data_IF_745825433695
#
_entry.id   IF_745825433695
#
_cell.length_a   1.000
_cell.length_b   1.000
_cell.length_c   1.000
_cell.angle_alpha   90.00
_cell.angle_beta   90.00
_cell.angle_gamma   90.00
#
_symmetry.space_group_name_H-M   'P 1'
#
loop_
_entity.id
_entity.type
_entity.pdbx_description
1 polymer ?
#
# COMPACT_ATOMS: atom_id res chain seq x y z
N UNK A 1 -30.49 11.07 4.33
CA UNK A 1 -29.97 11.55 5.96
C UNK A 1 -30.99 10.88 6.71
N UNK A 2 -32.25 10.65 6.78
CA UNK A 2 -33.35 10.14 7.27
C UNK A 2 -33.59 8.73 7.47
N UNK A 3 -32.50 8.07 6.94
CA UNK A 3 -32.96 6.77 7.10
C UNK A 3 -31.41 5.93 8.44
N UNK A 4 -30.83 6.74 8.84
CA UNK A 4 -29.50 6.67 9.51
C UNK A 4 -29.94 6.13 11.13
N UNK A 5 -29.93 5.11 11.57
CA UNK A 5 -30.60 4.55 12.97
C UNK A 5 -29.24 5.35 13.95
N UNK A 6 -29.58 5.69 14.92
CA UNK A 6 -29.39 6.70 15.85
C UNK A 6 -28.11 6.26 16.42
N UNK A 7 -27.67 4.97 16.73
CA UNK A 7 -26.12 4.39 16.55
C UNK A 7 -25.78 4.00 15.41
N UNK A 8 -26.10 4.57 14.71
CA UNK A 8 -24.70 3.73 13.44
C UNK A 8 -23.58 4.73 13.36
N UNK A 9 -22.95 3.83 12.50
CA UNK A 9 -21.32 4.52 12.37
C UNK A 9 -21.31 4.78 11.02
N UNK A 10 -20.71 5.82 10.53
CA UNK A 10 -20.41 6.21 9.05
C UNK A 10 -19.05 5.80 8.71
N UNK A 11 -18.79 4.93 8.15
CA UNK A 11 -17.55 4.58 7.61
C UNK A 11 -17.36 5.33 5.87
N UNK A 12 -16.28 6.12 6.06
CA UNK A 12 -15.81 7.30 4.55
C UNK A 12 -14.93 6.60 4.20
N UNK A 13 -14.94 5.52 2.86
CA UNK A 13 -14.05 5.25 2.13
C UNK A 13 -13.33 6.73 0.71
N UNK A 14 -13.97 7.71 1.04
CA UNK A 14 -14.12 8.61 -0.26
C UNK A 14 -12.78 9.42 0.08
N UNK A 15 -11.62 9.56 -1.04
CA UNK A 15 -10.61 10.00 -0.89
C UNK A 15 -10.47 11.88 -0.73
N UNK A 16 -9.88 12.39 0.14
CA UNK A 16 -9.70 13.78 0.50
C UNK A 16 -11.06 14.34 1.10
N UNK A 17 -12.06 13.89 1.18
CA UNK A 17 -12.98 14.25 1.96
C UNK A 17 -13.00 13.92 3.36
N UNK A 18 -12.93 15.01 4.51
CA UNK A 18 -12.71 15.18 5.86
C UNK A 18 -14.02 14.43 6.53
N UNK A 19 -13.58 14.70 7.55
CA UNK A 19 -14.41 14.04 8.84
C UNK A 19 -15.34 15.52 8.71
N UNK A 20 -15.19 16.77 9.39
CA UNK A 20 -15.84 17.77 9.20
C UNK A 20 -16.41 17.99 8.00
N UNK A 21 -16.30 17.66 6.99
CA UNK A 21 -16.63 17.96 5.67
C UNK A 21 -18.36 16.84 5.67
N UNK A 22 -17.90 16.08 6.04
CA UNK A 22 -18.60 14.42 5.84
C UNK A 22 -20.25 15.08 7.28
N UNK A 23 -19.23 15.32 8.27
CA UNK A 23 -21.01 15.42 9.71
C UNK A 23 -21.09 16.47 8.84
N UNK A 24 -20.70 17.63 8.37
CA UNK A 24 -21.89 19.13 7.90
C UNK A 24 -22.63 19.01 6.42
N UNK A 25 -22.17 18.01 5.85
CA UNK A 25 -22.82 17.98 4.77
C UNK A 25 -24.16 16.80 4.65
N UNK A 26 -23.72 15.76 5.80
CA UNK A 26 -24.51 14.76 6.60
C UNK A 26 -26.12 15.77 7.56
N UNK A 27 -25.18 16.53 8.34
CA UNK A 27 -26.06 17.48 9.15
C UNK A 27 -26.23 16.21 10.19
N UNK A 28 -25.18 15.88 10.53
CA UNK A 28 -25.20 14.50 12.02
C UNK A 28 -24.13 14.42 13.20
N UNK A 29 -24.52 13.81 13.59
CA UNK A 29 -23.68 13.61 15.21
C UNK A 29 -23.38 12.41 15.13
N UNK A 30 -23.19 11.21 14.51
CA UNK A 30 -23.25 10.32 14.22
C UNK A 30 -21.67 10.17 14.26
N UNK A 31 -20.64 8.82 14.93
CA UNK A 31 -19.30 8.85 14.59
C UNK A 31 -19.32 8.46 13.11
N UNK A 32 -18.23 9.24 12.78
CA UNK A 32 -17.58 8.82 11.27
C UNK A 32 -16.48 8.97 11.36
N UNK A 33 -15.87 7.45 10.47
CA UNK A 33 -14.54 6.31 10.72
C UNK A 33 -14.77 7.12 9.59
N UNK A 34 -12.76 7.38 8.43
CA UNK A 34 -12.21 7.27 7.19
C UNK A 34 -11.62 6.27 7.11
N UNK A 35 -11.53 5.64 6.46
CA UNK A 35 -10.68 4.38 5.67
C UNK A 35 -10.21 4.56 4.85
N UNK A 36 -9.13 4.04 4.36
CA UNK A 36 -8.28 4.22 2.96
C UNK A 36 -7.76 2.82 3.08
N UNK A 37 -8.58 1.93 1.89
CA UNK A 37 -8.58 0.68 1.86
C UNK A 37 -7.78 0.98 0.35
N UNK A 38 -6.52 -0.35 0.57
CA UNK A 38 -6.01 -0.57 -1.42
C UNK A 38 -6.40 -1.54 -2.43
N UNK A 39 -6.38 -2.12 -3.36
CA UNK A 39 -7.07 -2.66 -3.94
C UNK A 39 -7.11 -4.02 -3.64
N UNK A 40 -6.18 -4.72 -2.59
CA UNK A 40 -5.43 -6.09 -2.41
C UNK A 40 -6.88 -6.69 -1.58
N UNK A 41 -7.55 -5.35 -0.82
CA UNK A 41 -8.82 -5.97 0.21
C UNK A 41 -9.77 -6.59 -0.54
N UNK A 42 -10.08 -6.98 -1.70
CA UNK A 42 -11.18 -8.17 -2.53
C UNK A 42 -10.16 -8.59 -2.11
N UNK A 43 -9.02 -9.60 -1.88
CA UNK A 43 -8.35 -11.11 -1.71
C UNK A 43 -8.10 -10.99 -0.14
N UNK A 44 -8.32 -10.05 1.06
CA UNK A 44 -7.87 -10.25 2.23
C UNK A 44 -6.36 -10.11 2.41
N UNK A 45 -5.76 -9.21 1.46
CA UNK A 45 -4.38 -9.01 1.39
C UNK A 45 -4.50 -7.51 1.62
N UNK A 46 -5.36 -6.98 1.71
CA UNK A 46 -5.25 -5.01 1.51
C UNK A 46 -4.30 -4.38 2.54
N UNK A 47 -3.88 -3.36 2.61
CA UNK A 47 -4.22 -2.01 3.67
C UNK A 47 -5.22 -1.43 3.97
N UNK A 48 -5.40 -1.40 5.28
CA UNK A 48 -6.39 -0.36 5.26
C UNK A 48 -6.17 0.19 6.42
N UNK A 49 -5.96 2.06 5.89
CA UNK A 49 -5.81 3.12 6.73
C UNK A 49 -6.84 3.45 7.32
N UNK A 50 -6.82 3.62 8.75
CA UNK A 50 -7.88 3.98 9.76
C UNK A 50 -7.84 4.97 10.44
N UNK A 51 -8.93 6.55 10.64
CA UNK A 51 -8.65 7.57 11.22
C UNK A 51 -9.90 7.84 11.80
N UNK A 52 -9.72 7.82 13.52
CA UNK A 52 -11.09 7.87 14.20
C UNK A 52 -11.16 9.46 15.02
N UNK A 53 -11.72 10.37 14.78
CA UNK A 53 -11.89 12.02 15.31
C UNK A 53 -12.23 11.75 16.48
N UNK A 54 -12.55 10.79 17.26
CA UNK A 54 -13.02 10.23 18.83
C UNK A 54 -12.56 9.11 18.76
N UNK A 55 -12.27 8.35 20.40
CA UNK A 55 -12.33 6.99 20.93
C UNK A 55 -13.70 7.01 21.82
N UNK A 56 -14.20 6.18 22.27
CA UNK A 56 -13.76 4.67 22.44
C UNK A 56 -14.69 3.53 21.78
N UNK A 57 -16.17 3.71 22.32
CA UNK A 57 -16.82 2.30 22.31
C UNK A 57 -16.96 1.47 20.71
N UNK A 58 -16.46 2.57 19.94
CA UNK A 58 -17.06 1.76 18.38
C UNK A 58 -15.67 1.21 17.58
N UNK A 59 -14.45 1.67 18.34
CA UNK A 59 -13.03 1.31 17.30
C UNK A 59 -12.88 -0.39 17.09
N UNK A 60 -12.41 -1.02 18.12
CA UNK A 60 -12.58 -2.66 18.56
C UNK A 60 -13.47 -2.72 17.13
N UNK A 61 -14.94 -3.46 17.28
CA UNK A 61 -15.81 -3.32 16.48
C UNK A 61 -15.68 -3.39 15.18
N UNK A 62 -15.01 -2.20 14.63
CA UNK A 62 -14.95 -1.61 12.87
C UNK A 62 -13.25 -2.24 12.75
N UNK A 63 -12.45 -2.09 13.79
CA UNK A 63 -11.07 -2.63 12.93
C UNK A 63 -11.27 -4.42 13.27
N UNK A 64 -12.29 -4.96 14.17
CA UNK A 64 -12.31 -6.27 13.95
C UNK A 64 -13.06 -6.63 12.74
N UNK A 65 -14.09 -6.01 12.22
CA UNK A 65 -15.25 -6.19 11.19
C UNK A 65 -13.75 -6.13 9.69
N UNK A 66 -12.98 -5.00 9.62
CA UNK A 66 -12.21 -4.25 8.58
C UNK A 66 -10.90 -5.64 8.94
N UNK A 67 -10.63 -6.00 9.84
CA UNK A 67 -9.05 -6.81 9.78
C UNK A 67 -9.21 -7.86 8.72
N UNK A 68 -10.71 -8.49 8.25
CA UNK A 68 -11.14 -9.67 7.33
C UNK A 68 -10.38 -9.24 6.24
N UNK A 69 -10.39 -7.91 5.84
CA UNK A 69 -9.74 -7.57 4.56
C UNK A 69 -8.83 -7.28 4.10
N UNK A 70 -7.63 -7.12 5.28
CA UNK A 70 -6.08 -7.06 5.23
C UNK A 70 -5.78 -6.53 6.63
N UNK A 71 -4.79 -5.58 6.75
CA UNK A 71 -3.89 -5.34 7.59
C UNK A 71 -4.08 -3.96 7.98
N UNK A 72 -4.66 -3.39 9.23
CA UNK A 72 -5.42 -2.27 9.73
C UNK A 72 -4.00 -1.89 10.02
N UNK A 73 -4.05 -0.12 9.72
CA UNK A 73 -2.99 1.08 9.80
C UNK A 73 -4.20 1.86 10.58
N UNK A 74 -3.99 2.38 11.96
CA UNK A 74 -4.58 3.36 12.53
C UNK A 74 -3.75 4.68 12.41
N UNK A 75 -4.09 5.66 12.56
CA UNK A 75 -3.46 6.81 12.42
C UNK A 75 -3.97 7.84 13.27
N UNK A 76 -3.34 8.59 13.64
CA UNK A 76 -3.70 9.50 14.91
C UNK A 76 -4.35 11.15 14.38
N UNK A 77 -3.31 11.03 12.78
CA UNK A 77 -3.92 12.59 12.50
C UNK A 77 -4.32 12.19 11.00
N UNK A 78 -5.80 13.40 10.61
CA UNK A 78 -6.12 12.68 9.78
C UNK A 78 -5.56 12.89 8.22
N UNK A 79 -4.95 13.90 7.93
CA UNK A 79 -3.78 13.95 6.80
C UNK A 79 -2.66 12.57 6.52
N UNK A 80 -2.61 12.15 7.59
CA UNK A 80 -1.66 10.75 7.29
C UNK A 80 -2.66 9.37 6.63
N UNK A 81 -3.88 9.69 6.78
CA UNK A 81 -4.38 9.20 5.24
C UNK A 81 -4.14 9.19 3.69
N UNK A 82 -3.75 10.51 3.90
CA UNK A 82 -3.55 11.20 2.31
C UNK A 82 -1.98 10.47 2.19
N UNK A 83 -1.22 10.36 3.03
CA UNK A 83 0.33 9.95 3.06
C UNK A 83 0.18 8.55 2.88
N UNK A 84 -0.84 7.28 3.52
CA UNK A 84 -1.16 6.49 3.07
C UNK A 84 -1.97 6.03 1.44
N UNK A 85 -2.67 7.01 1.27
CA UNK A 85 -3.24 7.01 -0.17
C UNK A 85 -2.02 6.99 -0.80
N UNK A 86 -0.89 7.30 -1.16
CA UNK A 86 0.10 7.37 -1.69
C UNK A 86 0.88 6.06 -1.42
N UNK A 87 0.86 5.80 -0.54
CA UNK A 87 2.23 4.59 0.04
C UNK A 87 0.97 3.35 -0.03
N UNK A 88 -0.28 2.88 0.18
CA UNK A 88 -1.14 2.03 0.17
C UNK A 88 -1.70 2.34 -0.99
N UNK A 89 -2.49 3.12 -1.27
CA UNK A 89 -3.65 3.28 -2.35
C UNK A 89 -2.95 2.60 -3.36
N UNK A 90 -1.88 3.70 -4.12
CA UNK A 90 -1.05 3.80 -5.01
C UNK A 90 -0.43 2.66 -5.14
N UNK A 91 0.34 2.10 -4.00
CA UNK A 91 1.43 0.92 -3.87
C UNK A 91 1.25 0.05 -4.81
N UNK A 92 -0.13 -0.91 -4.88
CA UNK A 92 -0.16 -1.78 -6.26
C UNK A 92 0.28 -1.37 -7.80
N UNK A 93 -0.13 -0.06 -7.93
CA UNK A 93 -0.02 0.30 -9.56
C UNK A 93 1.35 0.54 -9.44
N UNK A 94 1.97 0.94 -8.01
CA UNK A 94 3.74 0.70 -8.16
C UNK A 94 4.27 -0.92 -8.65
N UNK A 95 3.80 -1.45 -7.96
CA UNK A 95 4.33 -2.91 -7.50
C UNK A 95 3.77 -3.28 -8.55
N UNK A 96 3.16 -3.18 -9.30
CA UNK A 96 2.80 -3.84 -10.77
C UNK A 96 3.29 -3.67 -12.14
N UNK A 97 3.50 -2.36 -11.87
CA UNK A 97 4.76 -1.73 -12.86
C UNK A 97 6.06 -2.18 -12.75
N UNK A 98 6.57 -2.66 -11.41
CA UNK A 98 7.90 -2.74 -11.00
C UNK A 98 7.56 -4.29 -12.06
N UNK A 99 6.46 -5.24 -11.39
CA UNK A 99 6.55 -6.56 -11.92
C UNK A 99 6.57 -6.73 -14.02
N UNK A 100 5.65 -5.31 -13.99
CA UNK A 100 5.76 -5.53 -15.73
C UNK A 100 7.15 -5.15 -15.85
N UNK A 101 7.79 -4.43 -15.62
CA UNK A 101 9.71 -4.20 -15.99
C UNK A 101 10.18 -5.35 -15.73
N UNK A 102 9.84 -6.07 -14.51
CA UNK A 102 10.66 -7.57 -14.52
C UNK A 102 10.25 -8.21 -15.70
N UNK A 103 9.56 -8.29 -15.81
CA UNK A 103 8.80 -9.55 -17.12
C UNK A 103 9.30 -8.60 -18.70
N UNK A 104 9.03 -7.97 -18.66
CA UNK A 104 10.13 -7.40 -19.87
C UNK A 104 11.53 -7.37 -20.26
N UNK A 105 12.07 -7.54 -18.92
CA UNK A 105 13.27 -7.33 -18.65
C UNK A 105 13.85 -9.05 -19.12
N UNK A 106 13.04 -10.19 -18.42
CA UNK A 106 13.13 -11.47 -18.70
C UNK A 106 12.58 -11.92 -19.72
N UNK A 107 11.82 -11.46 -20.68
CA UNK A 107 11.58 -11.65 -21.93
C UNK A 107 12.80 -11.50 -22.78
N UNK A 108 13.64 -9.82 -22.82
CA UNK A 108 14.87 -9.48 -23.53
C UNK A 108 16.22 -10.45 -23.54
N UNK A 109 15.87 -11.38 -22.07
CA UNK A 109 17.17 -12.58 -21.65
C UNK A 109 16.71 -13.28 -22.06
N UNK A 110 15.61 -13.99 -22.98
CA UNK A 110 15.48 -15.20 -23.82
C UNK A 110 14.02 -15.84 -23.35
N UNK A 111 13.22 -15.09 -22.35
CA UNK A 111 12.19 -16.31 -21.87
C UNK A 111 11.00 -15.28 -22.60
N UNK A 112 9.64 -16.96 -22.27
CA UNK A 112 8.38 -16.37 -23.07
C UNK A 112 8.07 -15.69 -22.43
N UNK A 113 6.56 -15.16 -22.95
CA UNK A 113 5.73 -13.73 -21.98
C UNK A 113 4.83 -14.43 -20.76
N UNK A 114 4.50 -15.80 -21.59
CA UNK A 114 4.11 -16.06 -19.94
C UNK A 114 5.54 -17.14 -18.69
N UNK A 115 6.38 -17.59 -19.27
CA UNK A 115 7.64 -17.52 -18.33
C UNK A 115 7.77 -16.27 -17.49
N UNK A 116 8.15 -15.55 -18.31
CA UNK A 116 8.65 -14.21 -17.64
C UNK A 116 7.64 -13.50 -16.36
N UNK A 117 6.24 -13.60 -16.75
CA UNK A 117 5.18 -13.34 -16.04
C UNK A 117 5.07 -14.12 -14.62
N UNK A 118 5.12 -15.59 -15.38
CA UNK A 118 5.05 -16.65 -13.95
C UNK A 118 6.04 -16.10 -12.96
N UNK A 119 7.49 -16.06 -13.78
CA UNK A 119 8.89 -15.56 -12.84
C UNK A 119 8.86 -14.47 -12.07
N UNK A 120 8.18 -13.45 -12.69
CA UNK A 120 8.17 -12.37 -12.34
C UNK A 120 7.16 -12.37 -11.09
N UNK A 121 5.75 -12.59 -11.45
CA UNK A 121 4.78 -13.09 -9.58
C UNK A 121 5.77 -13.85 -8.87
N UNK A 122 6.35 -15.18 -9.26
CA UNK A 122 6.48 -15.83 -7.83
C UNK A 122 7.84 -15.36 -7.49
N UNK A 123 8.77 -15.02 -8.18
CA UNK A 123 9.54 -14.41 -7.27
C UNK A 123 9.14 -13.08 -6.29
N UNK A 124 8.22 -12.11 -6.80
CA UNK A 124 7.85 -11.39 -6.32
C UNK A 124 7.47 -11.55 -4.90
N UNK A 125 5.99 -12.35 -4.86
CA UNK A 125 5.53 -13.28 -3.75
C UNK A 125 6.09 -13.75 -2.98
N UNK A 126 7.66 -15.13 -3.61
CA UNK A 126 8.47 -15.42 -2.64
C UNK A 126 9.52 -14.58 -2.13
N UNK A 127 10.03 -13.75 -2.12
CA UNK A 127 10.62 -12.44 -1.71
C UNK A 127 10.29 -11.71 -0.71
N UNK A 128 8.59 -11.26 -0.80
CA UNK A 128 8.12 -10.91 0.27
C UNK A 128 7.94 -11.82 0.96
N UNK A 129 7.25 -13.23 1.23
CA UNK A 129 6.80 -14.14 2.13
C UNK A 129 8.33 -14.45 2.88
N UNK A 130 9.19 -14.65 2.22
CA UNK A 130 10.65 -15.17 3.20
C UNK A 130 11.45 -13.84 3.69
N UNK A 131 11.23 -12.52 3.55
CA UNK A 131 11.54 -11.55 4.01
C UNK A 131 10.59 -11.67 5.60
N UNK A 132 9.01 -11.69 5.54
CA UNK A 132 7.90 -11.75 6.58
C UNK A 132 7.88 -12.55 7.20
N UNK A 133 8.19 -13.79 6.84
CA UNK A 133 8.51 -15.40 7.89
C UNK A 133 9.71 -15.15 8.57
N UNK A 134 10.87 -15.19 8.08
CA UNK A 134 12.13 -14.70 8.88
C UNK A 134 12.15 -13.71 9.31
N UNK A 135 11.69 -12.05 9.27
CA UNK A 135 11.54 -11.17 10.01
C UNK A 135 12.81 -10.37 9.89
N UNK A 136 13.68 -10.29 8.77
CA UNK A 136 14.57 -9.97 8.44
C UNK A 136 13.94 -8.63 7.36
N UNK A 137 15.32 -8.00 7.19
CA UNK A 137 15.10 -6.86 6.36
C UNK A 137 15.44 -6.88 4.92
N UNK A 138 15.32 -6.38 4.16
CA UNK A 138 15.93 -6.69 2.83
C UNK A 138 17.08 -6.53 2.40
N UNK A 139 17.61 -5.54 3.49
CA UNK A 139 19.23 -5.42 3.27
C UNK A 139 20.02 -6.90 3.83
N UNK A 140 19.30 -7.40 3.95
CA UNK A 140 19.83 -8.54 4.84
C UNK A 140 19.83 -9.69 3.95
N UNK A 141 18.35 -10.11 3.51
CA UNK A 141 18.23 -10.80 2.46
C UNK A 141 19.22 -10.63 0.95
N UNK A 142 19.81 -9.15 1.10
CA UNK A 142 20.47 -8.91 -0.05
C UNK A 142 21.90 -9.29 -0.02
N UNK A 143 22.02 -9.21 1.08
CA UNK A 143 23.67 -9.44 1.60
C UNK A 143 23.84 -10.71 1.42
N UNK A 144 23.06 -11.74 1.80
CA UNK A 144 23.17 -13.10 1.75
C UNK A 144 22.74 -13.93 -0.06
N UNK A 145 22.23 -12.90 -0.62
CA UNK A 145 22.20 -13.76 -2.24
C UNK A 145 23.12 -12.98 -3.08
N UNK A 146 23.63 -11.85 -2.66
CA UNK A 146 24.71 -10.63 -3.29
C UNK A 146 26.14 -10.97 -2.97
N UNK A 147 26.84 -12.26 -3.14
CA UNK A 147 27.94 -12.76 -3.33
C UNK A 147 28.85 -12.26 -3.72
N UNK A 148 30.22 -11.70 -3.37
CA UNK A 148 31.13 -11.18 -3.79
C UNK A 148 32.23 -11.36 -5.53
N UNK A 149 31.35 -10.79 -6.38
CA UNK A 149 32.15 -11.42 -7.73
C UNK A 149 30.72 -11.69 -8.45
N UNK A 150 29.80 -11.62 -7.72
CA UNK A 150 28.61 -12.64 -8.33
C UNK A 150 27.50 -12.13 -9.28
N UNK A 151 26.50 -12.73 -9.94
CA UNK A 151 25.82 -11.80 -10.75
C UNK A 151 24.74 -11.41 -9.84
N UNK A 152 24.29 -11.56 -9.15
CA UNK A 152 23.15 -10.70 -8.57
C UNK A 152 24.41 -9.15 -7.79
N UNK A 153 25.32 -9.25 -7.57
CA UNK A 153 26.02 -8.63 -7.16
C UNK A 153 26.32 -7.18 -8.53
N UNK A 154 26.77 -8.14 -9.03
CA UNK A 154 27.32 -7.35 -10.74
C UNK A 154 25.54 -6.28 -11.11
N UNK A 155 24.23 -6.87 -10.66
CA UNK A 155 22.85 -6.21 -11.03
C UNK A 155 22.67 -5.28 -10.05
N UNK A 156 22.95 -5.02 -8.62
CA UNK A 156 22.57 -4.44 -7.55
C UNK A 156 23.61 -3.16 -7.98
N UNK A 157 24.80 -3.49 -8.51
CA UNK A 157 25.72 -2.74 -8.32
C UNK A 157 25.71 -1.11 -9.43
N UNK A 158 24.62 -2.07 -10.45
CA UNK A 158 24.39 -1.41 -11.86
C UNK A 158 22.72 -0.27 -11.41
N UNK A 159 22.15 -0.65 -10.55
CA UNK A 159 21.15 -0.01 -10.09
C UNK A 159 21.58 0.86 -9.56
N UNK A 160 22.74 0.80 -8.37
CA UNK A 160 23.36 1.75 -7.08
C UNK A 160 23.65 3.17 -8.00
N UNK A 161 24.87 2.41 -9.26
CA UNK A 161 25.50 3.36 -9.94
C UNK A 161 24.08 4.50 -10.82
N UNK A 162 22.89 4.28 -10.87
CA UNK A 162 22.17 5.01 -11.97
C UNK A 162 20.99 5.17 -10.82
N UNK A 163 21.30 5.12 -9.39
CA UNK A 163 20.69 5.60 -8.57
C UNK A 163 18.87 5.47 -8.37
N UNK A 164 18.74 4.24 -8.91
CA UNK A 164 17.19 3.52 -8.78
C UNK A 164 16.52 4.14 -7.29
N UNK A 165 16.98 3.56 -6.11
CA UNK A 165 16.61 4.93 -5.04
C UNK A 165 15.97 6.01 -5.35
N UNK A 166 16.80 6.85 -5.78
CA UNK A 166 16.50 8.32 -5.75
C UNK A 166 15.08 8.71 -7.28
N UNK A 167 15.19 7.30 -8.03
CA UNK A 167 14.13 7.90 -9.20
C UNK A 167 12.77 7.28 -8.38
N UNK A 168 12.31 5.92 -7.52
CA UNK A 168 11.57 5.90 -6.96
C UNK A 168 11.18 6.80 -5.96
N UNK A 169 12.22 7.00 -5.53
CA UNK A 169 11.74 8.06 -4.46
C UNK A 169 10.95 9.76 -4.76
N UNK A 170 11.68 10.24 -6.31
CA UNK A 170 11.09 10.92 -7.03
C UNK A 170 9.47 10.68 -7.31
N UNK A 171 9.35 9.56 -7.72
CA UNK A 171 8.35 8.94 -8.51
C UNK A 171 7.06 8.88 -7.63
N UNK A 172 7.34 8.62 -6.00
CA UNK A 172 6.37 8.89 -5.02
C UNK A 172 6.02 10.49 -4.62
N UNK A 173 7.10 10.80 -4.18
CA UNK A 173 7.10 12.41 -4.04
C UNK A 173 6.04 13.10 -5.11
N UNK A 174 6.36 12.99 -6.38
CA UNK A 174 5.58 13.39 -7.53
C UNK A 174 3.99 12.70 -7.37
N UNK A 175 3.91 10.99 -7.24
CA UNK A 175 2.62 11.24 -6.55
C UNK A 175 1.84 11.76 -5.43
N UNK A 176 2.42 12.01 -4.89
CA UNK A 176 1.93 13.18 -3.51
C UNK A 176 1.76 14.51 -3.62
N UNK A 177 2.27 14.90 -4.31
CA UNK A 177 2.37 16.39 -4.80
C UNK A 177 0.89 16.45 -5.57
N UNK A 178 0.89 15.42 -6.79
CA UNK A 178 -0.13 14.56 -7.45
C UNK A 178 -1.71 15.05 -6.71
N UNK A 179 -1.52 14.11 -5.60
CA UNK A 179 -2.86 13.90 -4.97
C UNK A 179 -2.97 15.81 -4.18
N UNK A 180 -2.21 16.51 -3.71
CA UNK A 180 -2.56 17.72 -2.58
C UNK A 180 -2.85 18.74 -3.68
N UNK A 181 -2.43 18.12 -5.27
CA UNK A 181 -3.59 19.54 -6.42
C UNK A 181 -5.15 19.19 -6.93
N UNK A 182 -5.69 17.40 -5.79
CA UNK A 182 -6.68 17.90 -6.31
C UNK A 182 -7.60 17.82 -5.05
#
# INVERSE_FOLDING_TARGET
>A
KDNLKIDAVIISAIPGVRVSTIKKILTTNHHVVRIMPSIPISIGKGIIGIYFLNSEVSKYKICNLLSKLGKIIEVDEEYKLDILTVAAGCGPGVVAYIIQSLMISFINIGLTKSEALNIALQTMQGTCSLLKEQKILPHKLLADVATKGGITESIVMYFDKHDLNTLIAHGLIQGKQTLLKK
#
